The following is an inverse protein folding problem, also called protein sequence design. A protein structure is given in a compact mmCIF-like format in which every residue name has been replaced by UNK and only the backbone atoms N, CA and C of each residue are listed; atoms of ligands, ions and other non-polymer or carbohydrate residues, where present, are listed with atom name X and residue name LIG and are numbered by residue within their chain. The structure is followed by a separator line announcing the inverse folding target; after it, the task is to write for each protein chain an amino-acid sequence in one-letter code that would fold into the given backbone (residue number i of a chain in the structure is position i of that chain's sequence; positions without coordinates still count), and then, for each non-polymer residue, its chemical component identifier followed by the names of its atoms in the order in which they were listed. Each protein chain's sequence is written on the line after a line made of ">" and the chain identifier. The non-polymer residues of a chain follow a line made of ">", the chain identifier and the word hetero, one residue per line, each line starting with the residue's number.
data_IF_935908064571
#
_entry.id   IF_935908064571
#
_cell.length_a   1.000
_cell.length_b   1.000
_cell.length_c   1.000
_cell.angle_alpha   90.00
_cell.angle_beta   90.00
_cell.angle_gamma   90.00
#
_symmetry.space_group_name_H-M   'P 1'
#
loop_
_entity.id
_entity.type
_entity.pdbx_description
1 polymer ?
#
# COMPACT_ATOMS: atom_id res chain seq x y z
N UNK A 1 4.79 17.28 -2.29
CA UNK A 1 4.80 15.91 -1.40
C UNK A 1 6.18 15.24 -1.61
N UNK A 2 6.79 14.92 -1.27
CA UNK A 2 7.82 14.08 -1.10
C UNK A 2 7.65 12.74 -1.31
N UNK A 3 6.78 12.27 -0.55
CA UNK A 3 6.40 10.60 0.50
C UNK A 3 5.00 10.57 -0.41
N UNK A 4 5.11 9.50 -0.67
CA UNK A 4 3.81 8.81 -1.22
C UNK A 4 2.70 7.52 -0.13
N UNK A 5 4.07 6.90 -0.24
CA UNK A 5 3.36 5.62 0.55
C UNK A 5 3.83 5.65 1.85
N UNK A 6 3.62 5.37 3.50
CA UNK A 6 4.37 5.26 4.81
C UNK A 6 3.66 3.85 5.32
N UNK A 7 4.71 3.41 6.07
CA UNK A 7 4.27 2.27 7.21
C UNK A 7 5.23 2.53 8.67
N UNK A 8 4.41 2.25 9.80
CA UNK A 8 5.07 2.61 11.19
C UNK A 8 4.99 1.07 11.67
N UNK A 9 6.15 0.51 11.56
CA UNK A 9 6.26 -0.91 12.53
C UNK A 9 5.97 -0.74 13.81
N UNK A 10 6.50 -0.13 14.75
CA UNK A 10 6.23 0.41 15.75
C UNK A 10 5.75 2.13 16.08
N UNK A 11 4.88 2.19 16.85
CA UNK A 11 4.39 3.35 17.02
C UNK A 11 5.45 4.52 17.94
N UNK A 12 5.94 3.57 18.99
CA UNK A 12 6.86 3.98 19.75
C UNK A 12 8.48 3.86 19.60
N UNK A 13 8.84 3.12 18.27
CA UNK A 13 10.23 3.61 17.62
C UNK A 13 10.09 4.66 16.48
N UNK A 14 11.14 4.86 16.64
CA UNK A 14 11.80 6.15 14.99
C UNK A 14 11.71 5.55 13.74
N UNK A 15 11.28 4.16 13.57
CA UNK A 15 11.35 3.73 12.36
C UNK A 15 9.83 3.92 11.48
N UNK A 16 10.38 3.73 10.11
CA UNK A 16 9.36 3.64 8.87
C UNK A 16 9.92 3.22 7.62
N UNK A 17 8.82 2.82 7.00
CA UNK A 17 9.20 2.24 5.63
C UNK A 17 8.69 3.35 4.86
N UNK A 18 8.98 3.76 3.59
CA UNK A 18 8.12 4.97 2.70
C UNK A 18 8.60 4.75 1.53
N UNK A 19 7.70 5.25 0.37
CA UNK A 19 8.30 4.87 -0.54
C UNK A 19 8.14 6.87 -1.11
N UNK A 20 9.03 7.62 -2.38
CA UNK A 20 8.58 8.58 -3.07
C UNK A 20 7.87 8.42 -3.82
N UNK A 21 7.36 10.40 -3.84
CA UNK A 21 6.27 10.79 -5.04
C UNK A 21 7.21 10.95 -6.74
N UNK A 22 8.17 10.96 -6.49
CA UNK A 22 9.28 11.11 -7.46
C UNK A 22 9.49 9.82 -8.50
N UNK A 23 9.77 10.17 -9.79
CA UNK A 23 10.28 9.19 -10.50
C UNK A 23 11.56 8.54 -10.24
N UNK A 24 12.79 9.80 -9.68
CA UNK A 24 13.63 9.17 -9.65
C UNK A 24 14.56 10.16 -8.38
N UNK A 25 14.78 9.91 -7.37
CA UNK A 25 15.46 10.60 -5.93
C UNK A 25 16.97 10.39 -5.66
N UNK A 26 17.98 10.77 -5.57
CA UNK A 26 18.81 11.11 -4.36
C UNK A 26 19.10 11.32 -3.34
N UNK A 27 18.99 10.01 -2.43
CA UNK A 27 18.86 10.55 -1.09
C UNK A 27 20.04 9.70 -0.37
N UNK A 28 20.22 11.07 0.83
CA UNK A 28 21.84 11.23 1.46
C UNK A 28 21.45 9.91 2.26
N UNK A 29 23.37 9.38 2.14
CA UNK A 29 23.82 7.92 2.19
C UNK A 29 23.42 6.82 1.72
N UNK A 30 22.40 7.05 0.31
CA UNK A 30 22.71 5.65 -0.58
C UNK A 30 23.45 5.97 -1.57
N UNK A 31 24.40 4.90 -2.11
CA UNK A 31 24.99 5.40 -3.20
C UNK A 31 24.17 5.14 -4.45
N UNK A 32 23.27 4.40 -4.93
CA UNK A 32 22.08 4.83 -6.41
C UNK A 32 21.10 5.06 -5.18
N UNK A 33 20.23 6.13 -6.77
CA UNK A 33 18.93 6.99 -6.78
C UNK A 33 18.02 6.15 -6.30
N UNK A 34 17.14 6.06 -5.66
CA UNK A 34 15.60 5.11 -5.93
C UNK A 34 14.35 5.77 -6.74
N UNK A 35 14.14 4.81 -6.94
CA UNK A 35 12.66 5.73 -7.86
C UNK A 35 10.91 5.37 -7.09
N UNK A 36 10.20 5.94 -7.39
CA UNK A 36 8.86 5.84 -7.03
C UNK A 36 7.88 4.35 -6.57
N UNK A 37 8.60 3.32 -6.92
CA UNK A 37 8.60 1.89 -7.14
C UNK A 37 9.28 1.41 -5.98
N UNK A 38 10.42 2.25 -5.35
CA UNK A 38 10.91 1.57 -4.10
C UNK A 38 10.62 1.59 -2.89
N UNK A 39 11.01 1.05 -2.12
CA UNK A 39 10.39 1.26 -0.25
C UNK A 39 12.15 1.37 0.48
N UNK A 40 12.51 2.30 0.75
CA UNK A 40 13.00 2.94 2.16
C UNK A 40 12.97 2.43 3.28
N UNK A 41 13.94 1.86 4.12
CA UNK A 41 13.59 2.19 5.75
C UNK A 41 14.47 3.08 6.23
N UNK A 42 13.77 3.73 7.01
CA UNK A 42 14.54 4.86 8.06
C UNK A 42 14.88 4.15 9.46
N UNK A 43 15.53 4.40 10.15
CA UNK A 43 15.68 3.58 11.61
C UNK A 43 15.99 4.70 12.97
N UNK A 44 15.57 5.81 12.28
CA UNK A 44 15.78 6.79 13.65
C UNK A 44 17.28 7.98 13.21
N UNK A 45 18.39 6.96 12.11
CA UNK A 45 19.65 7.75 11.79
C UNK A 45 20.02 8.03 10.45
N UNK A 46 19.34 7.02 9.70
CA UNK A 46 20.34 6.39 8.34
C UNK A 46 18.99 5.95 7.66
N UNK A 47 19.08 6.04 6.14
CA UNK A 47 18.32 5.50 5.35
C UNK A 47 19.00 4.04 4.85
N UNK A 48 18.33 3.03 4.39
CA UNK A 48 18.54 1.78 3.89
C UNK A 48 17.60 1.14 3.03
N UNK A 49 18.14 0.77 1.88
CA UNK A 49 16.71 -0.24 0.89
C UNK A 49 16.17 -0.98 1.63
N UNK A 50 15.12 -0.91 1.26
CA UNK A 50 14.18 -2.46 1.68
C UNK A 50 13.90 -3.31 0.85
N UNK A 51 13.06 -2.61 -0.37
CA UNK A 51 12.48 -3.14 -1.50
C UNK A 51 12.83 -2.09 -2.57
N UNK A 52 13.14 -2.74 -3.39
CA UNK A 52 13.88 -2.60 -5.05
C UNK A 52 12.31 -3.19 -5.73
N UNK A 53 11.54 -2.49 -7.06
CA UNK A 53 10.57 -2.61 -6.83
C UNK A 53 10.78 -3.06 -8.32
N UNK A 54 11.48 -2.64 -9.20
CA UNK A 54 12.20 -3.09 -10.36
C UNK A 54 12.79 -4.32 -10.81
N UNK A 55 13.38 -5.27 -9.85
CA UNK A 55 13.84 -6.88 -9.58
C UNK A 55 13.01 -7.50 -9.38
N UNK A 56 11.19 -7.08 -8.88
CA UNK A 56 9.95 -7.56 -9.06
C UNK A 56 8.84 -7.36 -10.04
N UNK A 57 9.20 -6.74 -10.96
CA UNK A 57 8.22 -6.02 -12.59
C UNK A 57 7.94 -4.63 -12.03
N UNK A 58 7.65 -3.70 -10.85
CA UNK A 58 7.74 -2.87 -11.00
C UNK A 58 8.55 -1.82 -11.90
N UNK A 59 8.50 -1.36 -13.21
CA UNK A 59 9.33 -0.93 -14.47
C UNK A 59 8.47 0.31 -14.98
N UNK A 60 8.14 0.97 -14.68
CA UNK A 60 6.83 2.02 -15.31
C UNK A 60 6.80 3.12 -14.25
N UNK A 61 7.84 3.91 -14.27
CA UNK A 61 8.14 4.81 -13.18
C UNK A 61 7.51 5.91 -12.99
N UNK A 62 6.69 5.64 -13.93
CA UNK A 62 5.56 7.41 -13.79
C UNK A 62 3.97 6.38 -13.48
N UNK A 63 3.76 5.40 -13.74
CA UNK A 63 2.32 4.80 -13.32
C UNK A 63 2.61 3.93 -11.66
N UNK A 64 3.74 2.87 -12.23
CA UNK A 64 3.40 1.90 -10.68
C UNK A 64 4.43 2.63 -9.65
N UNK A 65 4.32 3.84 -9.30
CA UNK A 65 4.61 4.15 -8.00
C UNK A 65 4.35 3.78 -6.88
N UNK A 66 4.39 3.17 -5.47
CA UNK A 66 4.07 2.72 -4.40
C UNK A 66 3.12 4.22 -3.75
N UNK A 67 2.18 4.08 -3.72
CA UNK A 67 1.08 5.24 -3.23
C UNK A 67 0.11 4.59 -2.07
N UNK A 68 0.45 2.52 -2.37
CA UNK A 68 -0.46 2.17 -0.70
C UNK A 68 0.40 1.33 -0.49
N UNK A 69 0.57 1.27 1.10
CA UNK A 69 1.59 0.35 1.39
C UNK A 69 1.03 -0.65 3.27
N UNK A 70 0.68 -1.51 3.53
CA UNK A 70 1.18 -2.23 5.05
C UNK A 70 1.60 -3.16 5.00
N UNK A 71 2.27 -3.42 6.10
CA UNK A 71 3.08 -4.51 5.80
C UNK A 71 3.06 -5.43 7.32
N UNK A 72 2.80 -6.94 6.88
CA UNK A 72 2.27 -7.93 7.73
C UNK A 72 3.50 -9.12 7.84
N UNK A 73 3.66 -9.50 9.07
CA UNK A 73 4.38 -10.78 9.33
C UNK A 73 4.42 -11.99 8.22
N UNK A 74 5.60 -12.37 7.53
CA UNK A 74 5.31 -13.14 6.17
C UNK A 74 4.52 -14.32 6.14
N UNK A 75 4.25 -14.77 7.30
CA UNK A 75 3.38 -16.09 7.74
C UNK A 75 1.75 -15.76 7.68
N UNK A 76 1.29 -14.36 7.23
CA UNK A 76 0.46 -13.85 7.14
C UNK A 76 0.06 -14.30 5.66
N UNK A 77 0.96 -14.24 5.02
CA UNK A 77 0.59 -14.50 3.13
C UNK A 77 -0.22 -15.87 3.27
N UNK A 78 -1.20 -15.51 2.29
CA UNK A 78 -2.16 -17.21 1.79
C UNK A 78 -1.30 -17.48 0.76
N UNK A 79 -0.12 -17.31 0.21
CA UNK A 79 0.39 -17.75 -0.84
C UNK A 79 2.15 -18.31 -0.51
N UNK A 80 2.84 -19.53 -0.72
CA UNK A 80 4.13 -19.64 -0.54
C UNK A 80 3.89 -20.39 0.88
N UNK A 81 2.66 -21.02 1.04
CA UNK A 81 2.70 -21.31 2.34
C UNK A 81 3.23 -20.93 3.66
N UNK A 82 2.74 -19.08 3.27
CA UNK A 82 3.57 -18.16 4.75
C UNK A 82 5.17 -18.11 4.92
N UNK A 83 5.61 -18.65 4.00
CA UNK A 83 6.93 -19.19 4.23
C UNK A 83 7.31 -17.70 3.04
N UNK A 84 7.53 -16.40 3.85
CA UNK A 84 8.08 -15.05 3.40
C UNK A 84 8.80 -14.24 4.60
N UNK A 85 9.77 -13.84 4.07
CA UNK A 85 10.06 -13.22 5.23
C UNK A 85 9.06 -11.82 5.91
N UNK A 86 8.83 -11.05 4.86
CA UNK A 86 7.24 -10.43 4.99
C UNK A 86 6.42 -10.35 4.24
N UNK A 87 5.17 -10.09 4.13
CA UNK A 87 4.21 -9.93 3.64
C UNK A 87 3.60 -8.49 3.31
N UNK A 88 4.20 -7.94 2.95
CA UNK A 88 3.52 -6.58 1.86
C UNK A 88 2.13 -6.16 0.95
N UNK A 89 1.42 -5.66 1.24
CA UNK A 89 0.05 -5.02 0.67
C UNK A 89 0.29 -3.85 0.43
N UNK A 90 0.58 -3.98 -1.35
CA UNK A 90 0.53 -2.50 -2.61
C UNK A 90 -0.33 -2.36 -3.15
N UNK A 91 -0.51 -0.74 -3.22
CA UNK A 91 -1.20 -0.54 -4.31
C UNK A 91 -0.12 0.87 -5.06
N UNK A 92 -0.64 0.86 -6.52
CA UNK A 92 0.23 1.90 -7.29
C UNK A 92 0.04 3.27 -7.67
N UNK A 93 0.32 4.17 -7.77
CA UNK A 93 -0.42 5.35 -8.44
C UNK A 93 -1.15 5.29 -9.97
N UNK A 94 -0.71 4.35 -11.19
CA UNK A 94 -1.38 4.07 -12.08
C UNK A 94 -1.81 2.53 -12.20
N UNK A 95 -1.87 1.96 -13.63
CA UNK A 95 -1.78 0.87 -13.72
C UNK A 95 -0.51 0.09 -13.77
N UNK A 96 -0.54 -1.09 -13.58
CA UNK A 96 0.97 -1.80 -13.28
C UNK A 96 0.67 -3.43 -13.72
N UNK A 97 1.36 -3.96 -13.68
CA UNK A 97 1.87 -4.88 -14.45
C UNK A 97 3.45 -5.72 -13.84
N UNK A 98 3.12 -7.22 -12.96
CA UNK A 98 4.16 -7.62 -12.54
C UNK A 98 3.82 -9.38 -12.81
N UNK A 99 5.02 -10.25 -12.65
CA UNK A 99 4.68 -11.24 -12.30
C UNK A 99 3.93 -12.45 -11.41
N UNK A 100 3.01 -13.24 -11.87
CA UNK A 100 2.17 -13.53 -11.10
C UNK A 100 2.64 -15.31 -10.35
N UNK A 101 2.28 -15.17 -9.08
CA UNK A 101 2.87 -16.47 -8.18
C UNK A 101 1.92 -17.65 -9.35
N UNK A 102 0.67 -17.88 -9.81
CA UNK A 102 0.10 -19.26 -9.93
C UNK A 102 0.48 -19.24 -11.56
N UNK A 103 1.84 -18.34 -12.12
CA UNK A 103 2.23 -17.95 -13.18
C UNK A 103 1.49 -17.18 -14.78
N UNK A 104 2.62 -16.56 -15.44
CA UNK A 104 1.74 -15.52 -16.55
C UNK A 104 1.64 -14.17 -15.67
N UNK A 105 1.02 -13.16 -15.93
CA UNK A 105 1.28 -11.97 -15.57
C UNK A 105 -0.03 -11.32 -14.78
N UNK A 106 0.09 -11.09 -13.65
CA UNK A 106 -0.61 -10.21 -12.67
C UNK A 106 -0.50 -8.92 -13.46
N UNK A 107 -2.42 -8.43 -13.55
CA UNK A 107 -2.10 -6.86 -14.25
C UNK A 107 -3.03 -6.48 -12.94
N UNK A 108 -3.25 -4.94 -12.27
CA UNK A 108 -3.82 -4.52 -11.84
C UNK A 108 -3.97 -2.64 -12.08
N UNK A 109 -5.02 -1.82 -11.24
CA UNK A 109 -5.19 -0.59 -11.35
C UNK A 109 -4.56 0.15 -10.68
N UNK A 110 -4.65 1.59 -9.64
CA UNK A 110 -4.46 1.65 -9.06
C UNK A 110 -5.45 1.97 -7.75
N UNK A 111 -6.66 1.61 -8.73
CA UNK A 111 -7.40 1.16 -7.09
C UNK A 111 -7.33 -0.22 -6.63
N UNK A 112 -6.50 -1.13 -6.86
CA UNK A 112 -6.10 -2.46 -6.81
C UNK A 112 -5.37 -2.33 -5.26
N UNK A 113 -5.34 -3.61 -4.64
CA UNK A 113 -4.24 -3.89 -3.69
C UNK A 113 -3.94 -5.58 -3.79
N UNK A 114 -2.46 -5.08 -4.10
CA UNK A 114 -1.82 -6.93 -4.33
C UNK A 114 -0.98 -6.98 -3.21
N UNK A 115 -0.88 -8.43 -2.77
CA UNK A 115 0.10 -9.06 -1.86
C UNK A 115 1.51 -9.26 -2.63
N UNK A 116 2.41 -9.22 -1.66
CA UNK A 116 3.82 -9.36 -2.02
C UNK A 116 4.40 -10.30 -1.45
N UNK A 117 4.77 -11.51 -1.03
CA UNK A 117 5.29 -12.55 0.10
C UNK A 117 7.03 -12.24 -0.40
N UNK A 118 7.74 -11.47 -0.08
CA UNK A 118 9.08 -11.31 0.03
C UNK A 118 10.00 -12.51 0.23
N UNK A 119 10.55 -13.04 -0.40
CA UNK A 119 11.66 -13.85 0.02
C UNK A 119 13.24 -13.29 -0.39
N UNK A 120 13.48 -12.19 -0.54
CA UNK A 120 14.36 -11.62 -0.48
C UNK A 120 14.00 -9.82 -0.12
N UNK A 121 14.80 -8.92 0.44
CA UNK A 121 14.66 -7.66 0.92
C UNK A 121 16.11 -7.18 0.27
N UNK A 122 15.64 -5.73 0.53
CA UNK A 122 17.28 -4.82 0.16
C UNK A 122 17.05 -4.74 -1.39
N UNK A 123 18.28 -3.83 -1.76
CA UNK A 123 18.51 -3.88 -3.01
C UNK A 123 18.97 -5.06 -4.15
N UNK A 124 18.51 -6.45 -3.88
CA UNK A 124 18.11 -7.50 -4.51
C UNK A 124 16.99 -8.22 -4.15
N UNK A 125 15.71 -7.39 -4.68
CA UNK A 125 14.95 -8.35 -4.31
C UNK A 125 13.97 -9.38 -4.66
N UNK A 126 13.37 -10.12 -3.90
CA UNK A 126 12.58 -11.62 -4.70
C UNK A 126 11.65 -11.73 -3.91
N UNK A 127 10.37 -11.95 -4.73
CA UNK A 127 9.32 -12.88 -4.07
C UNK A 127 8.11 -12.87 -5.20
N UNK A 128 6.81 -13.31 -4.66
CA UNK A 128 5.85 -13.56 -5.29
C UNK A 128 4.55 -12.37 -5.16
N UNK A 129 3.84 -12.49 -6.17
CA UNK A 129 2.84 -11.30 -6.10
C UNK A 129 1.55 -12.60 -6.88
N UNK A 130 0.05 -11.51 -5.61
CA UNK A 130 -0.75 -12.28 -6.16
C UNK A 130 -1.94 -11.13 -6.03
N UNK A 131 -3.17 -11.16 -6.16
CA UNK A 131 -4.35 -9.90 -5.87
C UNK A 131 -5.12 -10.18 -4.50
N UNK A 132 -5.12 -9.00 -3.65
CA UNK A 132 -5.69 -9.45 -2.28
C UNK A 132 -7.44 -8.20 -2.83
N UNK A 133 -6.98 -7.50 -3.19
CA UNK A 133 -8.59 -6.52 -3.68
C UNK A 133 -7.94 -6.24 -4.93
N UNK A 134 -9.11 -6.78 -6.12
CA UNK A 134 -9.32 -6.52 -7.39
C UNK A 134 -10.23 -5.18 -7.40
N UNK A 135 -10.02 -3.60 -7.09
CA UNK A 135 -10.73 -2.68 -6.78
C UNK A 135 -11.70 -2.34 -7.82
N UNK A 136 -11.36 -2.67 -8.75
CA UNK A 136 -12.18 -2.63 -10.26
C UNK A 136 -13.22 -3.37 -10.27
N UNK A 137 -13.13 -4.63 -10.40
CA UNK A 137 -14.22 -5.21 -9.78
C UNK A 137 -15.20 -5.28 -8.93
N UNK A 138 -14.90 -4.23 -7.80
CA UNK A 138 -15.84 -3.91 -6.72
C UNK A 138 -16.10 -2.93 -6.85
N UNK A 139 -16.12 -2.47 -8.51
CA UNK A 139 -16.95 -0.37 -8.93
C UNK A 139 -15.83 0.30 -8.66
N UNK A 140 -14.77 0.35 -7.75
CA UNK A 140 -14.09 1.46 -7.11
C UNK A 140 -13.51 2.34 -8.42
N UNK A 141 -13.71 3.13 -8.29
CA UNK A 141 -13.13 4.48 -9.56
C UNK A 141 -11.71 4.51 -9.69
N UNK A 142 -11.45 4.22 -10.82
CA UNK A 142 -10.16 3.95 -11.14
C UNK A 142 -8.94 4.49 -10.94
N UNK A 143 -8.10 4.32 -10.60
CA UNK A 143 -7.01 4.84 -9.77
C UNK A 143 -7.26 5.24 -8.53
N UNK A 144 -7.96 4.55 -7.73
CA UNK A 144 -8.50 6.12 -6.74
C UNK A 144 -8.19 5.54 -5.22
N UNK A 145 -7.29 4.51 -5.01
CA UNK A 145 -6.72 4.73 -3.62
C UNK A 145 -5.91 5.45 -3.96
N UNK A 146 -5.64 6.29 -2.37
CA UNK A 146 -4.86 7.09 -1.84
C UNK A 146 -4.01 6.55 -0.92
N UNK A 147 -4.35 5.38 0.24
CA UNK A 147 -3.40 5.03 1.05
C UNK A 147 -4.26 3.97 1.40
N UNK A 148 -4.02 2.99 2.37
CA UNK A 148 -4.58 1.72 3.14
C UNK A 148 -3.96 0.85 4.75
N UNK A 149 -4.75 0.73 5.27
CA UNK A 149 -4.43 -0.14 6.57
C UNK A 149 -4.88 -1.18 6.78
N UNK A 150 -4.42 -2.17 6.92
CA UNK A 150 -5.34 -3.76 7.60
C UNK A 150 -5.75 -3.32 9.26
N UNK A 151 -6.31 -4.08 9.29
CA UNK A 151 -7.12 -4.64 10.49
C UNK A 151 -6.21 -5.57 11.13
N UNK A 152 -6.13 -5.31 12.86
CA UNK A 152 -5.01 -6.61 13.42
C UNK A 152 -5.20 -8.04 13.03
N UNK A 153 -6.94 -8.40 13.09
CA UNK A 153 -7.37 -9.29 12.77
C UNK A 153 -7.16 -9.80 11.27
N UNK A 154 -6.89 -9.13 10.66
CA UNK A 154 -6.42 -9.24 8.98
C UNK A 154 -7.51 -9.43 7.79
N UNK A 155 -9.21 -8.82 8.46
CA UNK A 155 -10.42 -9.06 7.71
C UNK A 155 -10.75 -7.71 6.91
N UNK A 156 -10.21 -6.77 7.91
CA UNK A 156 -10.91 -5.44 7.40
C UNK A 156 -9.60 -4.35 6.44
N UNK A 157 -10.09 -4.20 5.30
CA UNK A 157 -8.82 -3.26 4.60
C UNK A 157 -9.67 -1.45 5.16
N UNK A 158 -9.15 -0.54 5.93
CA UNK A 158 -9.43 0.25 6.12
C UNK A 158 -8.75 1.08 4.57
N UNK A 159 -9.26 1.88 4.19
CA UNK A 159 -8.89 2.80 3.20
C UNK A 159 -9.26 4.28 2.67
N UNK A 160 -8.51 5.03 1.94
CA UNK A 160 -8.92 6.75 1.82
C UNK A 160 -8.64 6.31 0.39
N UNK A 161 -9.42 7.50 -0.30
CA UNK A 161 -9.36 7.65 -1.92
C UNK A 161 -9.18 8.90 -2.23
N UNK A 162 -8.78 9.08 -3.20
CA UNK A 162 -8.02 10.47 -3.78
C UNK A 162 -9.33 11.59 -4.30
N UNK A 163 -10.80 10.74 -4.49
CA UNK A 163 -11.75 11.65 -4.51
C UNK A 163 -13.23 11.50 -4.23
N UNK A 164 -14.01 11.91 -5.07
CA UNK A 164 -15.77 10.62 -4.95
C UNK A 164 -15.45 9.33 -4.89
N UNK A 165 -16.43 8.70 -4.16
CA UNK A 165 -16.32 7.30 -3.78
C UNK A 165 -17.80 6.58 -3.52
N UNK A 166 -18.11 5.98 -4.18
CA UNK A 166 -19.65 5.60 -4.18
C UNK A 166 -19.92 4.16 -4.33
N UNK A 167 -19.41 3.56 -3.84
CA UNK A 167 -19.40 2.03 -3.99
C UNK A 167 -19.93 1.30 -2.33
N UNK A 168 -20.92 0.25 -2.88
CA UNK A 168 -21.79 -0.83 -2.03
C UNK A 168 -22.44 0.49 -1.12
N UNK A 169 -22.62 0.31 -0.02
CA UNK A 169 -22.54 1.22 1.29
C UNK A 169 -22.08 2.52 1.48
N UNK A 170 -20.69 2.45 0.96
CA UNK A 170 -19.75 3.68 1.06
C UNK A 170 -20.04 4.80 0.38
N UNK A 171 -20.30 5.86 0.78
CA UNK A 171 -20.55 7.10 0.30
C UNK A 171 -19.75 7.91 0.43
N UNK A 172 -19.30 9.03 -0.17
CA UNK A 172 -18.40 10.04 0.93
C UNK A 172 -17.11 10.65 -1.06
N UNK A 173 -16.40 11.27 -0.19
CA UNK A 173 -15.22 11.76 -0.97
C UNK A 173 -13.75 11.62 -0.70
N UNK A 174 -12.74 12.75 -1.09
CA UNK A 174 -11.31 12.19 -0.31
C UNK A 174 -11.35 13.07 1.19
N UNK A 175 -9.85 12.12 2.04
CA UNK A 175 -9.90 12.66 3.67
C UNK A 175 -11.13 11.97 4.36
N UNK A 176 -11.50 10.76 3.82
CA UNK A 176 -12.53 10.02 4.63
C UNK A 176 -11.80 8.78 4.87
N UNK A 177 -12.35 7.78 5.75
CA UNK A 177 -12.01 6.41 5.77
C UNK A 177 -13.09 5.52 5.31
N UNK A 178 -13.23 4.69 4.17
CA UNK A 178 -13.64 3.32 4.50
C UNK A 178 -13.08 2.24 4.77
N UNK A 179 -14.43 1.09 4.63
CA UNK A 179 -13.81 -0.44 4.84
C UNK A 179 -13.78 -1.12 3.89
N UNK A 180 -13.42 -2.00 3.89
CA UNK A 180 -13.82 -3.22 2.93
C UNK A 180 -13.20 -4.28 4.01
N UNK A 181 -14.39 -5.09 4.20
CA UNK A 181 -14.83 -6.44 4.48
C UNK A 181 -14.01 -7.76 3.78
N UNK A 182 -13.06 -8.20 3.48
CA UNK A 182 -12.02 -9.34 2.85
C UNK A 182 -13.03 -10.60 2.82
N UNK A 183 -13.90 -11.01 3.61
CA UNK A 183 -14.96 -12.05 3.63
C UNK A 183 -15.76 -11.77 3.15
N UNK A 184 -17.04 -10.66 3.26
CA UNK A 184 -18.21 -10.81 2.58
C UNK A 184 -17.87 -9.37 0.88
N UNK A 185 -16.29 -8.98 1.22
CA UNK A 185 -16.15 -8.27 -0.33
C UNK A 185 -17.07 -7.38 -0.80
N UNK A 186 -17.36 -6.18 0.57
CA UNK A 186 -17.86 -5.04 0.64
C UNK A 186 -17.26 -4.19 1.23
N UNK A 187 -17.94 -2.83 0.60
CA UNK A 187 -17.85 -1.78 1.28
C UNK A 187 -18.49 -0.92 2.04
N UNK A 188 -18.27 -0.28 2.84
CA UNK A 188 -18.59 0.56 4.30
C UNK A 188 -18.32 2.21 4.45
N UNK A 189 -18.87 2.56 4.99
CA UNK A 189 -18.57 3.83 5.96
C UNK A 189 -18.72 5.55 5.10
N UNK A 190 -18.39 6.53 5.42
CA UNK A 190 -17.48 6.68 5.92
C UNK A 190 -17.43 6.31 7.50
N UNK A 191 -16.30 5.70 8.19
CA UNK A 191 -15.59 5.69 9.62
C UNK A 191 -15.42 6.59 9.63
N UNK A 192 -14.28 7.71 9.16
CA UNK A 192 -13.83 8.55 9.41
C UNK A 192 -14.32 9.97 8.54
N UNK A 193 -14.27 10.84 9.01
CA UNK A 193 -14.31 12.33 7.96
C UNK A 193 -13.54 13.49 8.61
N UNK A 194 -12.47 13.79 8.13
CA UNK A 194 -11.18 14.71 8.58
C UNK A 194 -11.55 15.98 8.84
N UNK A 195 -12.75 16.56 8.06
CA UNK A 195 -13.33 17.65 8.33
C UNK A 195 -13.61 18.09 9.65
N UNK A 196 -14.32 17.01 9.67
CA UNK A 196 -15.37 16.96 11.07
C UNK A 196 -14.41 16.69 12.47
N UNK A 197 -13.09 16.39 12.25
CA UNK A 197 -11.75 16.30 13.16
C UNK A 197 -10.82 17.36 13.25
N UNK A 198 -11.80 18.51 12.05
CA UNK A 198 -10.63 19.75 12.31
C UNK A 198 -9.61 20.10 11.67
N UNK A 199 -9.36 19.11 10.66
CA UNK A 199 -8.48 18.46 9.39
C UNK A 199 -9.26 19.53 8.18
N UNK A 200 -9.45 20.69 7.83
CA UNK A 200 -10.12 20.80 6.57
C UNK A 200 -9.01 20.96 5.46
N UNK A 201 -8.03 19.99 5.94
CA UNK A 201 -6.98 20.30 4.21
C UNK A 201 -7.26 18.62 3.74
N UNK A 202 -6.99 18.63 2.63
CA UNK A 202 -6.84 17.15 2.20
C UNK A 202 -5.59 16.33 2.63
N UNK A 203 -5.96 15.65 3.20
CA UNK A 203 -5.06 14.49 4.11
C UNK A 203 -5.20 12.74 2.93
N UNK A 204 -4.08 12.74 2.90
CA UNK A 204 -3.67 11.42 1.92
C UNK A 204 -3.04 10.27 2.81
N UNK A 205 -2.81 10.55 3.40
CA UNK A 205 -1.76 9.21 4.10
C UNK A 205 -3.00 8.64 5.35
N UNK A 206 -2.52 7.01 5.82
CA UNK A 206 -3.88 6.62 6.38
C UNK A 206 -2.90 5.62 7.18
N UNK A 207 -2.80 5.90 8.73
CA UNK A 207 -2.34 4.77 9.38
C UNK A 207 -3.34 4.33 10.36
N UNK A 208 -3.76 2.93 11.00
CA UNK A 208 -4.59 2.96 11.28
C UNK A 208 -4.20 1.40 12.94
N UNK A 209 -4.19 2.17 14.04
CA UNK A 209 -3.38 1.72 15.08
C UNK A 209 -5.11 0.72 15.85
N UNK A 210 -5.29 -0.31 15.87
CA UNK A 210 -6.08 -1.13 16.59
C UNK A 210 -7.66 -1.04 15.66
N UNK A 211 -8.67 -1.18 16.15
CA UNK A 211 -9.85 -1.06 15.12
C UNK A 211 -10.71 -0.02 15.45
N UNK A 212 -11.57 0.39 14.12
CA UNK A 212 -11.76 2.01 13.68
C UNK A 212 -13.42 1.51 14.46
N UNK A 213 -14.45 0.47 14.43
CA UNK A 213 -15.39 -0.13 14.46
C UNK A 213 -15.97 -0.18 16.04
N UNK A 214 -15.42 0.64 16.90
CA UNK A 214 -16.00 0.55 18.37
C UNK A 214 -17.12 1.68 18.42
#
# INVERSE_FOLDING_TARGET
>A
HNLNAIWIPDADAPDFVFSFGQNRRSVPGLADPVDGMDLLWWDGASFSWWFDGSDVGLTQKTQEKIDGLHVLDGSASPINGGNCLAYLLISTQGPAKVPNYSGGQLKFGGEDVVGFCATSLGETTAGLWHMVLDGSAEGMPRNSTDDFSLSEDGQTLYLTTKGTFNVDSATGGHSMVYAYDLGTQTFSGPLFVAADNGLPKKVNGLDVAGDLDE
#
